data_IF_658586797997
#
_entry.id   IF_658586797997
#
_cell.length_a   1.000
_cell.length_b   1.000
_cell.length_c   1.000
_cell.angle_alpha   90.00
_cell.angle_beta   90.00
_cell.angle_gamma   90.00
#
_symmetry.space_group_name_H-M   'P 1'
#
loop_
_entity.id
_entity.type
_entity.pdbx_description
1 polymer ?
#
# COMPACT_ATOMS: atom_id res chain seq x y z
N UNK A 1 -25.36 -10.67 -29.25
CA UNK A 1 -25.13 -10.03 -28.08
C UNK A 1 -24.81 -8.67 -28.94
N UNK A 2 -24.67 -7.60 -27.89
CA UNK A 2 -24.59 -6.52 -28.38
C UNK A 2 -23.27 -6.14 -28.67
N UNK A 3 -23.00 -5.44 -29.75
CA UNK A 3 -21.38 -5.28 -30.62
C UNK A 3 -21.09 -3.94 -30.47
N UNK A 4 -20.26 -3.26 -30.22
CA UNK A 4 -19.76 -1.66 -30.68
C UNK A 4 -19.82 -1.27 -31.67
N UNK A 5 -20.74 -0.30 -32.40
CA UNK A 5 -20.75 -0.11 -34.05
C UNK A 5 -19.74 0.37 -34.31
N UNK A 6 -18.94 1.02 -33.41
CA UNK A 6 -17.34 1.42 -33.99
C UNK A 6 -16.37 1.53 -32.69
N UNK A 7 -14.78 1.79 -33.17
CA UNK A 7 -13.52 1.88 -32.30
C UNK A 7 -14.32 3.07 -31.59
N UNK A 8 -14.17 2.63 -29.84
CA UNK A 8 -13.76 4.32 -29.62
C UNK A 8 -12.47 5.19 -29.67
N UNK A 9 -12.56 6.09 -29.97
CA UNK A 9 -11.55 7.27 -29.76
C UNK A 9 -10.60 7.25 -29.05
N UNK A 10 -9.72 7.47 -29.20
CA UNK A 10 -8.41 7.59 -27.91
C UNK A 10 -8.88 8.85 -26.82
N UNK A 11 -9.00 9.49 -27.39
CA UNK A 11 -9.59 10.66 -26.39
C UNK A 11 -10.38 9.97 -25.71
N UNK A 12 -11.59 9.59 -26.68
CA UNK A 12 -12.94 9.06 -25.43
C UNK A 12 -11.75 7.98 -24.30
N UNK A 13 -11.14 7.42 -24.94
CA UNK A 13 -11.05 6.20 -23.98
C UNK A 13 -10.03 7.08 -22.49
N UNK A 14 -9.37 7.97 -23.09
CA UNK A 14 -7.95 8.78 -22.43
C UNK A 14 -9.18 9.41 -21.11
N UNK A 15 -10.35 10.16 -21.47
CA UNK A 15 -10.98 10.98 -20.28
C UNK A 15 -11.63 10.18 -19.62
N UNK A 16 -12.37 9.05 -20.13
CA UNK A 16 -12.76 7.44 -18.90
C UNK A 16 -11.90 7.13 -18.09
N UNK A 17 -10.97 6.74 -18.50
CA UNK A 17 -9.58 6.56 -17.66
C UNK A 17 -8.96 7.70 -17.11
N UNK A 18 -8.98 8.53 -16.98
CA UNK A 18 -8.61 10.12 -16.47
C UNK A 18 -9.49 10.70 -15.43
N UNK A 19 -10.72 9.84 -15.36
CA UNK A 19 -11.58 9.98 -14.54
C UNK A 19 -11.46 9.54 -12.72
N UNK A 20 -11.92 9.66 -11.62
CA UNK A 20 -11.65 8.98 -10.47
C UNK A 20 -11.27 7.55 -10.48
N UNK A 21 -12.45 7.10 -11.16
CA UNK A 21 -12.67 5.28 -11.25
C UNK A 21 -11.33 4.94 -11.34
N UNK A 22 -10.61 5.10 -12.27
CA UNK A 22 -9.36 4.74 -12.67
C UNK A 22 -8.02 4.70 -11.84
N UNK A 23 -7.85 5.86 -10.97
CA UNK A 23 -7.05 6.41 -10.38
C UNK A 23 -6.11 5.44 -9.51
N UNK A 24 -5.08 5.75 -9.08
CA UNK A 24 -4.25 5.26 -8.11
C UNK A 24 -4.32 5.76 -6.96
N UNK A 25 -4.89 5.69 -5.32
CA UNK A 25 -4.88 6.43 -4.74
C UNK A 25 -3.28 5.85 -3.62
N UNK A 26 -2.62 6.64 -3.07
CA UNK A 26 -1.65 6.25 -1.89
C UNK A 26 -2.37 5.92 -0.65
N UNK A 27 -1.92 4.90 -0.13
CA UNK A 27 -2.34 4.29 1.42
C UNK A 27 -1.54 5.61 1.90
N UNK A 28 -1.76 6.15 3.07
CA UNK A 28 -1.32 6.63 3.94
C UNK A 28 -0.59 6.06 5.22
N UNK A 29 0.55 6.08 5.02
CA UNK A 29 1.33 4.89 6.38
C UNK A 29 1.78 5.84 7.77
N UNK A 30 1.45 5.64 8.34
CA UNK A 30 1.91 6.03 10.06
C UNK A 30 2.74 5.49 10.76
N UNK A 31 3.84 5.88 11.37
CA UNK A 31 4.63 5.86 11.87
C UNK A 31 3.94 4.63 13.39
N UNK A 32 4.97 3.77 13.88
CA UNK A 32 4.56 2.47 14.60
C UNK A 32 4.92 3.37 15.86
N UNK A 33 4.14 3.50 17.15
CA UNK A 33 4.64 3.94 18.38
C UNK A 33 5.48 3.37 19.12
N UNK A 34 5.95 2.25 18.91
CA UNK A 34 6.34 0.72 19.67
C UNK A 34 8.01 0.55 18.94
N UNK A 35 7.95 0.65 17.10
CA UNK A 35 9.47 0.78 16.46
C UNK A 35 10.07 1.89 15.55
N UNK A 36 8.73 2.78 15.29
CA UNK A 36 9.10 3.86 14.84
C UNK A 36 9.00 3.78 13.03
N UNK A 37 8.51 2.46 12.82
CA UNK A 37 8.36 2.04 11.07
C UNK A 37 7.58 2.43 10.88
N UNK A 38 6.98 2.76 9.53
CA UNK A 38 5.95 2.93 8.83
C UNK A 38 4.93 1.55 8.70
N UNK A 39 3.58 1.93 9.47
CA UNK A 39 2.60 0.83 9.15
C UNK A 39 1.36 1.16 8.71
N UNK A 40 0.22 0.59 8.20
CA UNK A 40 -1.02 1.04 7.77
C UNK A 40 -1.80 1.37 8.61
N UNK A 41 -2.97 2.32 9.07
CA UNK A 41 -3.77 2.48 9.71
C UNK A 41 -4.52 0.92 10.01
N UNK A 42 -4.98 0.87 11.58
CA UNK A 42 -5.74 -0.25 11.84
C UNK A 42 -4.93 -1.69 11.61
N UNK A 43 -4.10 -1.95 11.49
CA UNK A 43 -2.58 -3.14 11.19
C UNK A 43 -1.73 -3.52 11.86
N UNK A 44 -1.14 -4.79 12.32
CA UNK A 44 -0.63 -4.78 13.00
C UNK A 44 0.91 -4.86 12.49
N UNK A 45 1.69 -4.11 13.43
CA UNK A 45 3.23 -3.55 12.87
C UNK A 45 4.19 -4.83 12.37
N UNK A 46 4.35 -5.27 11.34
CA UNK A 46 5.18 -6.49 10.11
C UNK A 46 6.48 -6.25 10.79
N UNK A 47 7.16 -4.94 11.74
CA UNK A 47 8.60 -5.02 12.08
C UNK A 47 8.92 -5.94 13.56
N UNK A 48 7.92 -5.32 14.35
CA UNK A 48 7.62 -5.52 15.91
C UNK A 48 6.12 -6.48 16.13
N UNK A 49 5.13 -6.67 15.50
CA UNK A 49 4.53 -7.57 15.81
C UNK A 49 3.39 -6.83 16.65
N UNK A 50 3.21 -5.76 17.31
CA UNK A 50 2.74 -5.22 18.09
C UNK A 50 1.59 -4.51 17.82
N UNK A 51 0.18 -3.86 18.33
CA UNK A 51 -0.89 -3.35 17.78
C UNK A 51 -1.91 -2.91 19.04
N UNK A 52 -1.72 -1.57 19.05
CA UNK A 52 -2.12 -0.84 20.04
C UNK A 52 -2.06 -1.21 21.40
N UNK A 53 -0.65 -1.25 21.67
CA UNK A 53 0.69 -1.44 22.65
C UNK A 53 0.34 -3.16 23.06
N UNK A 54 -0.46 -3.92 22.33
CA UNK A 54 0.06 -5.29 22.50
C UNK A 54 0.70 -6.14 21.70
N UNK A 55 1.27 -7.00 21.81
CA UNK A 55 2.31 -7.77 21.06
C UNK A 55 0.94 -8.81 20.89
N UNK A 56 0.70 -9.22 19.84
CA UNK A 56 -0.24 -10.08 18.97
C UNK A 56 0.25 -10.92 18.09
N UNK A 57 2.21 -10.75 17.37
CA UNK A 57 2.35 -11.47 17.03
C UNK A 57 3.93 -11.63 17.46
N UNK A 58 4.02 -13.14 17.88
CA UNK A 58 5.60 -13.83 18.16
C UNK A 58 6.63 -13.86 17.22
N UNK A 59 7.01 -12.41 16.79
CA UNK A 59 7.62 -12.45 15.43
C UNK A 59 8.87 -13.10 15.95
N UNK A 60 9.50 -14.49 15.34
CA UNK A 60 11.10 -14.80 15.52
C UNK A 60 11.66 -14.57 14.74
N UNK A 61 11.96 -12.70 14.44
CA UNK A 61 13.13 -12.56 13.63
C UNK A 61 13.80 -11.33 14.34
N UNK A 62 14.92 -11.79 15.29
CA UNK A 62 16.24 -11.13 15.52
C UNK A 62 17.56 -11.15 14.60
N UNK A 63 17.64 -9.92 13.27
CA UNK A 63 19.15 -10.10 13.10
C UNK A 63 19.47 -8.71 11.98
N UNK A 64 19.45 -7.54 12.45
CA UNK A 64 20.11 -6.71 11.68
C UNK A 64 21.30 -6.73 11.78
N UNK A 65 22.24 -5.68 10.71
CA UNK A 65 22.19 -4.42 9.53
C UNK A 65 22.89 -5.10 8.63
N UNK A 66 23.42 -4.21 7.66
CA UNK A 66 24.40 -3.77 6.69
C UNK A 66 23.92 -2.59 5.82
N UNK A 67 24.62 -1.56 6.14
CA UNK A 67 24.90 -0.57 5.67
C UNK A 67 26.58 -0.70 5.23
N UNK A 68 26.52 -1.35 3.42
CA UNK A 68 27.32 -1.04 3.04
C UNK A 68 27.31 -2.17 1.61
N UNK A 69 27.35 -0.91 0.39
CA UNK A 69 28.04 -1.64 -1.16
C UNK A 69 27.15 -0.29 -1.70
N UNK A 70 28.45 0.62 -1.81
CA UNK A 70 28.93 1.70 -2.71
C UNK A 70 27.94 2.33 -3.55
#
# INVERSE_FOLDING_TARGET
>A
MAVPKKRTSVSRKGLRRAGQHHKLYRKFPQGCPNCGDSVLPHHVCPACGHYKGKQVLEIKVKADPQAAQA
#
